data_IF_823618401891
#
_entry.id   IF_823618401891
#
_cell.length_a   1.000
_cell.length_b   1.000
_cell.length_c   1.000
_cell.angle_alpha   90.00
_cell.angle_beta   90.00
_cell.angle_gamma   90.00
#
_symmetry.space_group_name_H-M   'P 1'
#
loop_
_entity.id
_entity.type
_entity.pdbx_description
1 polymer ?
#
# COMPACT_ATOMS: atom_id res chain seq x y z
N UNK A 1 -16.17 -0.16 -9.66
CA UNK A 1 -16.47 0.47 -8.30
C UNK A 1 -17.21 -0.11 -7.10
N UNK A 2 -19.17 -0.43 -8.05
CA UNK A 2 -19.72 -1.05 -7.10
C UNK A 2 -19.83 -2.39 -6.72
N UNK A 3 -19.27 -3.04 -6.99
CA UNK A 3 -18.54 -4.44 -6.50
C UNK A 3 -18.08 -3.99 -4.91
N UNK A 4 -16.92 -3.23 -4.51
CA UNK A 4 -16.56 -3.34 -3.88
C UNK A 4 -17.33 -2.41 -2.52
N UNK A 5 -18.67 -1.62 -3.02
CA UNK A 5 -19.27 -0.90 -2.41
C UNK A 5 -20.31 -2.24 -1.83
N UNK A 6 -21.21 -2.82 -2.59
CA UNK A 6 -22.03 -4.06 -1.80
C UNK A 6 -21.50 -5.07 -1.12
N UNK A 7 -20.08 -5.34 -1.26
CA UNK A 7 -19.04 -6.45 -0.70
C UNK A 7 -19.03 -5.71 0.72
N UNK A 8 -18.47 -4.08 1.05
CA UNK A 8 -18.57 -3.34 2.54
C UNK A 8 -19.65 -3.60 3.18
N UNK A 9 -20.67 -3.14 2.52
CA UNK A 9 -22.37 -3.25 3.38
C UNK A 9 -22.85 -4.73 3.57
N UNK A 10 -22.35 -5.70 2.85
CA UNK A 10 -22.88 -7.02 3.20
C UNK A 10 -21.94 -8.20 4.42
N UNK A 11 -20.39 -6.99 4.87
CA UNK A 11 -19.40 -7.65 5.80
C UNK A 11 -19.78 -6.46 6.70
N UNK A 12 -20.21 -5.00 7.28
CA UNK A 12 -20.56 -4.61 7.71
C UNK A 12 -21.97 -4.98 8.49
N UNK A 13 -22.56 -5.73 7.61
CA UNK A 13 -24.15 -6.18 8.06
C UNK A 13 -23.68 -7.81 9.07
N UNK A 14 -22.51 -8.41 8.90
CA UNK A 14 -22.34 -9.32 9.17
C UNK A 14 -21.70 -9.06 10.34
N UNK A 15 -20.73 -7.88 10.75
CA UNK A 15 -19.80 -7.49 11.93
C UNK A 15 -21.35 -6.98 13.32
N UNK A 16 -22.09 -6.74 12.74
CA UNK A 16 -23.42 -6.31 13.36
C UNK A 16 -24.06 -7.80 14.01
N UNK A 17 -24.60 -8.58 13.29
CA UNK A 17 -24.16 -10.18 13.50
C UNK A 17 -24.22 -10.58 14.27
N UNK A 18 -22.59 -10.61 14.53
CA UNK A 18 -21.48 -11.49 15.01
C UNK A 18 -22.08 -11.08 16.69
N UNK A 19 -21.45 -9.71 16.55
CA UNK A 19 -22.17 -8.60 17.62
C UNK A 19 -22.97 -9.00 18.17
N UNK A 20 -24.71 -9.19 17.91
CA UNK A 20 -25.86 -9.76 18.07
C UNK A 20 -25.75 -11.01 19.33
N UNK A 21 -25.05 -11.74 18.24
CA UNK A 21 -24.81 -12.98 18.72
C UNK A 21 -23.63 -13.46 20.03
N UNK A 22 -22.88 -12.71 20.00
CA UNK A 22 -21.76 -12.78 21.62
C UNK A 22 -20.72 -12.94 20.85
N UNK A 23 -20.44 -12.82 19.90
CA UNK A 23 -19.70 -13.93 18.81
C UNK A 23 -18.29 -12.46 18.39
N UNK A 24 -17.60 -12.00 19.69
CA UNK A 24 -16.77 -10.43 19.38
C UNK A 24 -15.40 -10.98 18.37
N UNK A 25 -14.61 -12.13 18.67
CA UNK A 25 -13.98 -12.66 17.59
C UNK A 25 -14.18 -12.33 16.33
N UNK A 26 -15.71 -12.95 15.89
CA UNK A 26 -15.89 -13.18 14.54
C UNK A 26 -16.11 -11.48 14.24
N UNK A 27 -16.82 -11.04 14.74
CA UNK A 27 -17.52 -9.37 14.53
C UNK A 27 -15.71 -8.58 14.41
N UNK A 28 -14.92 -9.03 15.20
CA UNK A 28 -13.47 -8.04 14.89
C UNK A 28 -12.82 -8.83 13.39
N UNK A 29 -13.01 -10.33 12.88
CA UNK A 29 -12.60 -10.42 11.98
C UNK A 29 -13.22 -10.18 10.93
N UNK A 30 -14.15 -10.28 10.79
CA UNK A 30 -14.72 -8.62 9.84
C UNK A 30 -14.37 -7.84 9.82
N UNK A 31 -14.37 -6.97 11.09
CA UNK A 31 -13.70 -5.76 10.42
C UNK A 31 -12.43 -5.59 9.83
N UNK A 32 -11.72 -6.84 9.79
CA UNK A 32 -10.08 -6.63 10.06
C UNK A 32 -10.44 -7.36 8.64
N UNK A 33 -11.14 -8.13 7.91
CA UNK A 33 -10.88 -8.25 6.72
C UNK A 33 -11.88 -6.77 5.51
N UNK A 34 -12.51 -6.46 6.20
CA UNK A 34 -12.83 -5.10 5.51
C UNK A 34 -11.30 -4.14 5.70
N UNK A 35 -10.74 -3.69 6.87
CA UNK A 35 -9.39 -2.99 6.79
C UNK A 35 -8.14 -3.75 5.62
N UNK A 36 -8.59 -5.07 5.50
CA UNK A 36 -7.18 -5.98 4.45
C UNK A 36 -7.88 -5.45 3.19
N UNK A 37 -9.01 -5.23 2.76
CA UNK A 37 -9.24 -4.75 1.22
C UNK A 37 -9.46 -2.85 0.79
N UNK A 38 -8.83 -2.13 2.06
CA UNK A 38 -9.15 -0.92 2.22
C UNK A 38 -7.34 -0.06 1.03
N UNK A 39 -7.00 0.53 0.80
CA UNK A 39 -5.92 1.11 0.14
C UNK A 39 -4.96 1.47 1.49
N UNK A 40 -3.45 1.01 1.30
CA UNK A 40 -2.77 1.62 2.51
C UNK A 40 -3.02 2.93 3.28
N UNK A 41 -3.63 3.80 2.50
CA UNK A 41 -3.56 5.44 2.97
C UNK A 41 -4.81 4.94 4.09
N UNK A 42 -5.71 4.51 3.69
CA UNK A 42 -6.96 4.36 4.62
C UNK A 42 -7.18 2.91 5.42
N UNK A 43 -6.12 2.12 5.27
CA UNK A 43 -6.07 0.74 5.94
C UNK A 43 -5.73 0.89 7.17
N UNK A 44 -5.05 1.32 7.76
CA UNK A 44 -4.53 2.33 9.46
C UNK A 44 -5.85 2.45 10.49
N UNK A 45 -6.63 3.74 9.23
CA UNK A 45 -7.85 4.01 10.01
C UNK A 45 -8.72 2.76 10.53
N UNK A 46 -8.85 1.92 9.40
CA UNK A 46 -9.51 0.86 9.56
C UNK A 46 -9.40 -0.04 10.58
N UNK A 47 -8.02 -0.40 10.41
CA UNK A 47 -7.30 -1.41 11.65
C UNK A 47 -7.77 -0.72 13.18
N UNK A 48 -6.97 0.73 13.07
CA UNK A 48 -7.75 1.46 14.70
C UNK A 48 -8.85 0.72 14.86
N UNK A 49 -9.94 0.76 13.93
CA UNK A 49 -11.21 0.41 15.09
C UNK A 49 -11.65 -0.84 14.91
N UNK A 50 -10.47 -1.97 14.87
CA UNK A 50 -10.44 -3.06 14.88
C UNK A 50 -9.94 -3.22 16.67
N UNK A 51 -9.22 -2.44 16.64
CA UNK A 51 -8.47 -2.30 18.11
C UNK A 51 -9.14 -2.05 19.27
N UNK A 52 -10.33 -1.00 18.73
CA UNK A 52 -11.26 -0.20 19.45
C UNK A 52 -12.54 -1.51 19.77
N UNK A 53 -12.72 -2.19 18.88
CA UNK A 53 -13.70 -3.15 18.82
C UNK A 53 -12.78 -4.44 19.75
N UNK A 54 -11.65 -4.29 19.82
CA UNK A 54 -11.08 -5.39 21.12
C UNK A 54 -11.17 -5.29 22.27
N UNK A 55 -11.09 -3.23 22.47
CA UNK A 55 -11.05 -3.13 24.14
C UNK A 55 -12.42 -3.44 24.38
N UNK A 56 -13.70 -3.44 23.54
CA UNK A 56 -14.74 -3.36 24.38
C UNK A 56 -15.10 -4.98 24.93
N UNK A 57 -13.89 -6.39 24.62
CA UNK A 57 -14.31 -7.24 25.45
C UNK A 57 -12.96 -7.68 25.91
N UNK A 58 -12.60 -7.77 27.08
CA UNK A 58 -11.33 -8.16 28.10
C UNK A 58 -10.66 -9.69 27.03
N UNK A 59 -11.32 -10.45 26.86
CA UNK A 59 -10.90 -11.60 25.96
C UNK A 59 -9.93 -11.70 24.49
N UNK A 60 -10.46 -10.41 24.21
CA UNK A 60 -9.35 -10.19 22.89
C UNK A 60 -8.37 -9.24 23.16
N UNK A 61 -7.59 -9.07 24.67
CA UNK A 61 -6.87 -8.29 24.77
C UNK A 61 -5.58 -8.86 23.88
N UNK A 62 -5.21 -9.68 23.93
CA UNK A 62 -4.11 -10.34 22.93
C UNK A 62 -3.95 -10.00 21.03
N UNK A 63 -5.44 -9.96 21.04
CA UNK A 63 -5.38 -9.58 19.48
C UNK A 63 -5.46 -8.38 19.51
N UNK A 64 -6.04 -6.86 20.46
CA UNK A 64 -5.47 -6.38 20.16
C UNK A 64 -4.06 -6.06 20.15
N UNK A 65 -3.10 -6.87 20.86
CA UNK A 65 -2.00 -6.23 21.04
C UNK A 65 -1.09 -6.58 20.04
N UNK A 66 -1.54 -7.84 19.18
CA UNK A 66 -0.99 -8.00 17.57
C UNK A 66 -1.32 -6.80 16.49
N UNK A 67 -2.63 -6.28 16.46
CA UNK A 67 -3.43 -5.67 16.00
C UNK A 67 -1.96 -4.39 15.63
N UNK A 68 -2.28 -3.89 16.89
CA UNK A 68 -1.42 -2.52 17.31
C UNK A 68 0.25 -2.59 16.46
N UNK A 69 1.26 -3.72 16.40
CA UNK A 69 2.27 -4.10 16.16
C UNK A 69 2.17 -4.26 14.63
N UNK A 70 0.68 -4.56 14.27
CA UNK A 70 1.21 -4.80 12.81
C UNK A 70 0.64 -3.12 12.45
N UNK A 71 -0.34 -2.31 12.93
CA UNK A 71 -0.27 -1.13 12.80
C UNK A 71 1.14 -0.34 12.75
N UNK A 72 2.18 -0.57 13.28
CA UNK A 72 3.33 0.03 13.66
C UNK A 72 4.04 -0.39 12.60
N UNK A 73 3.99 -1.32 12.30
CA UNK A 73 4.75 -1.95 11.01
C UNK A 73 4.68 -1.59 9.74
N UNK A 74 3.08 -1.75 9.69
CA UNK A 74 2.64 -0.79 8.47
C UNK A 74 2.92 0.60 8.28
N UNK A 75 2.93 1.41 9.76
CA UNK A 75 3.23 3.05 9.51
C UNK A 75 4.52 3.24 9.34
N UNK A 76 5.78 2.23 10.04
CA UNK A 76 6.76 2.34 9.04
C UNK A 76 7.37 1.96 7.80
N UNK A 77 6.49 1.13 7.22
CA UNK A 77 6.63 0.43 5.76
C UNK A 77 6.23 1.75 5.12
N UNK A 78 5.12 2.52 5.50
CA UNK A 78 4.83 3.94 4.82
C UNK A 78 5.85 4.61 4.30
N UNK A 79 6.44 4.98 5.74
CA UNK A 79 7.86 6.26 5.85
C UNK A 79 8.79 5.79 4.94
N UNK A 80 9.10 4.33 4.82
CA UNK A 80 10.18 3.69 3.60
C UNK A 80 9.84 3.77 2.27
N UNK A 81 8.50 3.67 1.61
CA UNK A 81 8.14 3.53 0.45
C UNK A 81 7.94 4.48 -0.18
N UNK A 82 7.80 5.90 0.81
CA UNK A 82 7.24 7.18 -0.27
C UNK A 82 9.00 7.64 -0.82
N UNK A 83 10.00 7.97 -0.02
CA UNK A 83 10.84 7.77 -0.10
C UNK A 83 11.84 7.37 -1.34
N UNK A 84 11.29 5.95 -1.54
CA UNK A 84 12.06 4.38 -1.95
C UNK A 84 11.61 4.97 -3.60
N UNK A 85 10.20 5.00 -3.77
CA UNK A 85 9.57 5.06 -5.26
C UNK A 85 10.00 6.47 -5.38
N UNK A 86 10.21 7.77 -4.83
CA UNK A 86 10.78 9.12 -4.90
C UNK A 86 12.05 8.99 -5.90
N UNK A 87 12.88 7.88 -4.90
CA UNK A 87 14.36 7.64 -5.28
C UNK A 87 14.50 6.74 -6.64
N UNK A 88 13.69 5.87 -6.82
CA UNK A 88 13.69 5.37 -7.95
C UNK A 88 12.65 6.01 -9.38
N UNK A 89 12.41 6.48 -8.93
CA UNK A 89 11.68 7.55 -10.45
C UNK A 89 13.08 9.01 -10.20
N UNK A 90 13.66 9.02 -9.57
CA UNK A 90 14.92 9.94 -9.96
C UNK A 90 15.87 9.21 -10.39
N UNK A 91 16.10 7.61 -10.19
CA UNK A 91 17.62 7.27 -11.00
C UNK A 91 16.50 6.88 -12.29
N UNK A 92 15.34 6.67 -12.82
CA UNK A 92 15.00 6.50 -13.37
C UNK A 92 14.82 8.12 -14.59
N UNK A 93 14.89 8.74 -14.54
CA UNK A 93 15.04 10.34 -14.76
C UNK A 93 16.34 10.53 -15.49
N UNK A 94 16.98 10.28 -14.15
CA UNK A 94 19.23 10.00 -14.90
C UNK A 94 19.30 9.33 -15.63
N UNK A 95 18.80 7.51 -15.40
CA UNK A 95 19.32 7.08 -16.47
C UNK A 95 18.61 7.13 -17.87
N UNK A 96 17.72 8.00 -17.68
CA UNK A 96 17.05 8.64 -19.25
C UNK A 96 18.24 9.81 -19.68
N UNK A 97 18.12 10.56 -18.85
CA UNK A 97 19.50 11.79 -19.48
C UNK A 97 20.95 11.34 -19.82
N UNK A 98 21.15 10.09 -19.60
CA UNK A 98 22.40 9.72 -19.72
C UNK A 98 22.43 8.98 -20.99
N UNK A 99 21.38 8.60 -21.96
CA UNK A 99 20.82 8.57 -22.91
C UNK A 99 20.76 9.54 -24.16
N UNK A 100 20.66 10.44 -23.27
CA UNK A 100 20.31 11.95 -24.22
C UNK A 100 21.64 12.49 -24.24
N UNK A 101 22.28 12.16 -23.40
CA UNK A 101 24.05 12.69 -23.37
C UNK A 101 24.89 11.79 -24.17
N UNK A 102 25.32 10.30 -23.97
CA UNK A 102 25.43 9.66 -24.74
C UNK A 102 25.18 9.96 -26.31
N UNK A 103 23.81 9.74 -26.69
CA UNK A 103 23.71 10.06 -28.28
C UNK A 103 24.22 11.85 -28.83
N UNK A 104 24.42 12.68 -27.86
CA UNK A 104 24.59 14.01 -28.63
C UNK A 104 26.29 14.36 -28.65
N UNK A 105 26.99 13.33 -27.49
CA UNK A 105 28.77 13.39 -27.73
C UNK A 105 28.95 11.99 -29.42
N UNK A 106 27.99 11.15 -29.84
CA UNK A 106 28.45 10.57 -31.28
C UNK A 106 28.00 11.42 -32.01
N UNK A 107 27.41 12.93 -32.24
CA UNK A 107 27.17 13.81 -33.31
C UNK A 107 28.03 14.66 -33.73
N UNK A 108 29.09 14.78 -32.82
CA UNK A 108 30.22 16.27 -33.05
C UNK A 108 31.59 15.76 -33.32
N UNK A 109 31.46 13.65 -32.93
CA UNK A 109 32.90 13.60 -33.48
C UNK A 109 33.26 12.63 -35.01
N UNK A 110 32.26 13.34 -36.04
CA UNK A 110 32.31 12.76 -37.24
C UNK A 110 32.76 13.84 -38.11
N UNK A 111 34.79 14.16 -38.04
CA UNK A 111 34.98 14.91 -38.67
C UNK A 111 35.79 12.95 -39.92
N UNK A 112 35.46 13.81 -41.28
CA UNK A 112 36.47 13.09 -42.37
C UNK A 112 36.22 11.49 -42.71
N UNK A 113 35.58 11.00 -43.30
CA UNK A 113 35.55 9.99 -44.21
C UNK A 113 34.58 10.09 -45.49
N UNK A 114 35.73 9.67 -46.63
CA UNK A 114 35.46 9.89 -47.72
C UNK A 114 34.89 8.54 -48.03
N UNK A 115 33.59 8.34 -49.08
CA UNK A 115 33.11 7.44 -49.75
C UNK A 115 33.46 7.80 -51.30
N UNK A 116 33.80 6.64 -51.55
CA UNK A 116 34.19 6.65 -53.43
C UNK A 116 33.11 5.58 -53.31
N UNK A 117 31.96 5.83 -54.19
CA UNK A 117 31.35 4.67 -55.34
C UNK A 117 31.18 5.47 -56.49
N UNK A 118 31.85 4.32 -57.01
CA UNK A 118 31.87 4.41 -58.88
C UNK A 118 30.76 5.52 -59.61
#
# INVERSE_FOLDING_TARGET
MIANMYVNDNLLSAEVLFRALERPEEAVMVLYCVACKKPPSERISHLKRCVNACYTDGSLENLSAVLNEYIDLLQRQMVIEVPFQIFLFYLKICSSKTVYQAARFEVVSGRTGHIVTT
#
